data_IF_558879596368
#
_entry.id   IF_558879596368
#
_cell.length_a   1.000
_cell.length_b   1.000
_cell.length_c   1.000
_cell.angle_alpha   90.00
_cell.angle_beta   90.00
_cell.angle_gamma   90.00
#
_symmetry.space_group_name_H-M   'P 1'
#
loop_
_entity.id
_entity.type
_entity.pdbx_description
1 polymer ?
#
# COMPACT_ATOMS: atom_id res chain seq x y z
N UNK A 1 3.01 10.99 17.35
CA UNK A 1 1.95 10.86 17.16
C UNK A 1 1.75 9.80 16.13
N UNK A 2 0.87 9.14 16.66
CA UNK A 2 0.33 7.34 15.69
C UNK A 2 -0.28 7.67 14.73
N UNK A 3 -0.09 8.46 13.25
CA UNK A 3 -1.50 8.82 12.28
C UNK A 3 -1.55 7.15 11.46
N UNK A 4 -2.52 7.01 12.32
CA UNK A 4 -3.39 5.78 11.82
C UNK A 4 -4.39 5.69 10.99
N UNK A 5 -4.63 6.51 9.47
CA UNK A 5 -5.49 6.65 8.86
C UNK A 5 -6.32 4.89 8.02
N UNK A 6 -7.31 5.34 9.23
CA UNK A 6 -7.88 3.76 8.60
C UNK A 6 -8.72 4.07 7.75
N UNK A 7 -8.70 4.33 6.27
CA UNK A 7 -9.40 3.89 4.80
C UNK A 7 -9.81 2.75 4.80
N UNK A 8 -11.18 2.49 5.03
CA UNK A 8 -12.01 1.36 4.85
C UNK A 8 -11.93 1.56 3.05
N UNK A 9 -10.82 0.79 2.84
CA UNK A 9 -11.06 0.72 0.67
C UNK A 9 -11.27 -0.81 0.65
N UNK A 10 -11.51 -1.29 -0.48
CA UNK A 10 -11.89 -2.21 -1.08
C UNK A 10 -11.09 -3.65 -0.94
N UNK A 11 -9.50 -3.32 -0.65
CA UNK A 11 -8.48 -3.78 -0.39
C UNK A 11 -7.77 -4.15 0.73
N UNK A 12 -8.59 -3.77 1.83
CA UNK A 12 -8.79 -4.29 3.13
C UNK A 12 -7.27 -4.02 3.62
N UNK A 13 -6.81 -3.11 3.36
CA UNK A 13 -5.05 -2.64 3.77
C UNK A 13 -5.06 -1.33 4.61
N UNK A 14 -3.99 -1.50 5.44
CA UNK A 14 -4.10 -0.42 6.21
C UNK A 14 -2.40 0.21 6.29
N UNK A 15 -2.31 1.81 5.99
CA UNK A 15 -1.72 2.70 5.78
C UNK A 15 -0.92 2.71 7.27
N UNK A 16 -0.07 3.19 8.27
CA UNK A 16 0.86 3.54 8.85
C UNK A 16 1.77 4.61 8.82
N UNK A 17 1.78 5.81 9.50
CA UNK A 17 3.16 6.24 10.19
C UNK A 17 3.07 6.20 11.36
N UNK A 18 4.32 6.50 12.49
CA UNK A 18 5.04 6.45 13.15
C UNK A 18 5.83 7.98 13.60
N UNK A 19 5.39 9.12 13.70
CA UNK A 19 6.06 10.23 13.60
C UNK A 19 6.17 10.99 15.32
N UNK A 20 7.49 10.80 15.53
CA UNK A 20 8.31 10.98 16.72
C UNK A 20 8.79 12.55 16.51
N UNK A 21 9.89 13.05 17.44
CA UNK A 21 10.24 14.39 17.68
C UNK A 21 11.24 14.31 16.56
N UNK A 22 11.97 13.94 16.24
CA UNK A 22 13.21 14.19 15.12
C UNK A 22 13.28 12.75 14.46
N UNK A 23 12.19 11.96 14.44
CA UNK A 23 12.40 10.39 13.44
C UNK A 23 10.82 9.97 12.93
N UNK A 24 10.51 9.73 11.70
CA UNK A 24 9.50 9.66 11.43
C UNK A 24 10.06 7.91 10.86
N UNK A 25 8.74 7.07 11.21
CA UNK A 25 8.53 5.57 10.17
C UNK A 25 7.66 4.93 9.84
N UNK A 26 7.55 4.91 8.49
CA UNK A 26 5.79 4.89 7.45
C UNK A 26 6.69 3.41 7.24
N UNK A 27 5.17 2.61 7.72
CA UNK A 27 5.17 0.99 7.58
C UNK A 27 3.66 0.28 7.19
N UNK A 28 3.79 -0.77 6.45
CA UNK A 28 2.28 -0.80 6.53
C UNK A 28 1.72 -1.47 7.71
N UNK A 29 0.50 -0.37 8.00
CA UNK A 29 -0.57 -1.12 9.68
C UNK A 29 -1.02 -2.74 9.27
N UNK A 30 -1.52 -3.25 10.60
CA UNK A 30 -2.01 -4.30 10.44
C UNK A 30 -1.83 -5.53 9.47
N UNK A 31 -1.52 -6.31 9.46
CA UNK A 31 -1.02 -7.61 8.67
C UNK A 31 -2.58 -7.65 7.90
N UNK A 32 -2.80 -7.95 6.64
CA UNK A 32 -3.62 -8.82 6.11
C UNK A 32 -3.64 -10.03 6.29
N UNK A 33 -3.14 -10.63 7.17
CA UNK A 33 -2.70 -12.00 7.26
C UNK A 33 -1.55 -12.94 6.43
N UNK A 34 -0.63 -11.45 6.05
CA UNK A 34 0.52 -11.81 4.95
C UNK A 34 1.75 -11.86 5.95
N UNK A 35 2.06 -11.53 6.81
CA UNK A 35 3.08 -11.29 7.59
C UNK A 35 3.56 -12.38 8.25
N UNK A 36 4.81 -12.58 7.67
CA UNK A 36 5.71 -13.94 8.78
C UNK A 36 5.49 -15.30 7.87
N UNK A 37 4.58 -15.45 6.75
CA UNK A 37 4.55 -15.97 5.87
C UNK A 37 5.17 -16.72 4.98
N UNK A 38 6.11 -17.84 4.93
CA UNK A 38 7.06 -18.30 4.30
C UNK A 38 6.47 -18.36 2.54
N UNK A 39 5.39 -19.04 2.67
CA UNK A 39 4.68 -19.38 1.99
C UNK A 39 4.07 -18.42 0.83
N UNK A 40 3.60 -16.86 1.23
CA UNK A 40 3.44 -15.76 0.58
C UNK A 40 5.07 -15.12 0.07
N UNK A 41 5.97 -15.27 0.44
CA UNK A 41 7.47 -14.61 -0.07
C UNK A 41 7.48 -15.19 -0.91
N UNK A 42 7.57 -16.35 -1.04
CA UNK A 42 7.94 -17.28 -1.76
C UNK A 42 7.10 -17.29 -3.53
N UNK A 43 5.61 -17.02 -3.10
CA UNK A 43 4.62 -17.15 -4.25
C UNK A 43 4.30 -15.59 -4.65
N UNK A 44 5.36 -14.61 -4.15
CA UNK A 44 5.06 -13.44 -4.67
C UNK A 44 3.50 -12.74 -4.52
N UNK A 45 2.91 -13.09 -3.32
CA UNK A 45 1.19 -12.51 -3.58
C UNK A 45 0.60 -11.85 -2.46
N UNK A 46 1.73 -11.23 -2.40
CA UNK A 46 1.57 -10.26 -0.89
C UNK A 46 0.93 -8.87 -1.33
N UNK A 47 -0.30 -8.10 -1.24
CA UNK A 47 -0.94 -7.44 -1.38
C UNK A 47 0.30 -5.99 -1.12
N UNK A 48 0.75 -5.34 -2.12
CA UNK A 48 1.60 -3.98 -1.39
C UNK A 48 0.92 -2.74 -1.03
N UNK A 49 -0.19 -3.17 -1.43
CA UNK A 49 -1.39 -1.64 -1.25
C UNK A 49 -1.18 -0.38 -0.09
N UNK A 50 -1.25 -1.63 0.53
CA UNK A 50 -0.98 -0.84 2.15
C UNK A 50 0.55 -0.03 2.40
N UNK A 51 2.03 -0.64 1.62
CA UNK A 51 2.92 -0.20 1.52
C UNK A 51 3.35 0.93 0.64
N UNK A 52 3.01 0.81 -0.12
CA UNK A 52 2.69 1.81 -1.46
C UNK A 52 2.06 3.34 -0.96
N UNK A 53 0.94 2.69 -0.21
CA UNK A 53 0.22 4.01 0.71
C UNK A 53 0.98 5.02 1.66
N UNK A 54 1.74 3.99 2.80
CA UNK A 54 2.53 4.36 3.18
C UNK A 54 3.61 5.32 3.06
N UNK A 55 4.03 4.94 2.09
CA UNK A 55 5.10 5.21 1.03
C UNK A 55 4.94 6.69 0.59
N UNK A 56 3.25 7.30 0.26
CA UNK A 56 2.78 8.22 -0.14
C UNK A 56 2.52 9.59 1.39
N UNK A 57 2.23 8.75 2.54
CA UNK A 57 2.23 9.51 3.67
C UNK A 57 4.00 10.27 3.99
N UNK A 58 4.84 8.93 3.20
CA UNK A 58 6.12 9.46 3.91
C UNK A 58 6.86 10.43 2.53
N UNK A 59 5.96 11.18 1.81
CA UNK A 59 6.20 11.65 0.86
C UNK A 59 5.87 13.12 0.99
N UNK A 60 4.81 12.97 1.30
CA UNK A 60 4.18 14.03 2.31
C UNK A 60 5.20 14.71 3.44
N UNK A 61 4.96 14.08 4.63
CA UNK A 61 6.06 14.45 4.91
C UNK A 61 7.43 14.92 4.73
N UNK A 62 7.91 14.02 3.71
CA UNK A 62 9.33 14.67 3.28
C UNK A 62 9.06 16.17 2.81
N UNK A 63 8.13 16.76 2.58
CA UNK A 63 7.53 17.80 1.83
C UNK A 63 7.29 17.59 0.23
N UNK A 64 7.00 16.29 -0.26
CA UNK A 64 7.17 16.13 -1.69
C UNK A 64 5.28 15.57 -1.94
N UNK A 65 4.51 16.63 -1.56
CA UNK A 65 2.87 16.21 -2.23
C UNK A 65 2.81 15.97 -3.41
N UNK A 66 3.29 16.69 -4.32
CA UNK A 66 2.71 16.20 -6.02
C UNK A 66 3.04 15.10 -6.36
N UNK A 67 4.02 14.14 -5.44
CA UNK A 67 4.71 12.87 -5.82
C UNK A 67 3.98 11.93 -4.97
N UNK A 68 2.99 12.52 -3.92
CA UNK A 68 2.61 11.57 -3.02
C UNK A 68 0.88 11.38 -3.53
N UNK A 69 0.50 12.74 -4.44
CA UNK A 69 -0.41 12.66 -4.67
C UNK A 69 -0.69 11.63 -6.31
N UNK A 70 0.12 11.80 -7.13
CA UNK A 70 -0.02 10.99 -8.10
C UNK A 70 0.24 9.32 -7.76
N UNK A 71 1.34 9.39 -6.62
CA UNK A 71 1.09 7.47 -6.29
C UNK A 71 -0.47 7.35 -5.97
N UNK A 72 -0.88 8.31 -4.92
CA UNK A 72 -1.87 7.92 -4.03
C UNK A 72 -3.16 7.86 -5.44
N UNK A 73 -3.22 8.20 -6.46
CA UNK A 73 -4.49 8.79 -7.20
C UNK A 73 -4.22 7.29 -8.16
N UNK A 74 -2.92 6.90 -8.72
CA UNK A 74 -2.78 5.58 -9.51
C UNK A 74 -3.17 4.35 -8.62
N UNK A 75 -2.63 4.23 -7.33
CA UNK A 75 -2.93 2.98 -6.78
C UNK A 75 -4.63 3.27 -6.22
N UNK A 76 -5.23 4.10 -6.17
CA UNK A 76 -6.85 4.20 -6.05
C UNK A 76 -7.50 3.70 -7.15
N UNK A 77 -7.15 4.31 -8.56
CA UNK A 77 -7.24 3.80 -9.81
C UNK A 77 -7.51 2.21 -9.96
N UNK A 78 -6.29 1.38 -9.58
CA UNK A 78 -5.87 -0.16 -9.89
C UNK A 78 -6.99 -0.41 -8.63
N UNK A 79 -7.24 -0.03 -7.50
CA UNK A 79 -7.54 -0.50 -6.28
C UNK A 79 -9.49 -0.68 -6.97
N UNK A 80 -10.16 0.95 -7.52
CA UNK A 80 -10.99 1.19 -8.14
C UNK A 80 -12.02 -0.22 -9.02
N UNK A 81 -10.65 -0.17 -9.97
CA UNK A 81 -11.38 -1.48 -10.75
C UNK A 81 -11.47 -2.96 -10.18
N UNK A 82 -11.18 -2.76 -8.97
CA UNK A 82 -11.55 -4.07 -8.31
C UNK A 82 -11.31 -5.55 -9.22
N UNK A 83 -10.39 -5.50 -10.19
CA UNK A 83 -9.85 -6.27 -10.96
C UNK A 83 -8.33 -7.18 -10.11
N UNK A 84 -7.78 -6.25 -9.52
CA UNK A 84 -6.23 -6.50 -8.84
C UNK A 84 -6.25 -7.21 -7.29
N UNK A 85 -7.25 -8.12 -7.02
CA UNK A 85 -6.88 -8.96 -5.85
C UNK A 85 -6.01 -10.08 -5.77
N UNK A 86 -5.03 -9.55 -4.79
CA UNK A 86 -4.38 -10.38 -4.57
C UNK A 86 -4.82 -11.71 -3.51
N UNK A 87 -3.50 -12.79 -3.14
CA UNK A 87 -4.53 -14.18 -2.52
C UNK A 87 -4.67 -13.37 -0.92
N UNK A 88 -4.31 -12.97 -0.40
CA UNK A 88 -4.87 -12.55 1.14
C UNK A 88 -6.31 -11.86 0.67
N UNK A 89 -6.73 -11.34 -0.30
CA UNK A 89 -7.99 -10.91 -0.68
C UNK A 89 -9.01 -11.93 -1.55
N UNK A 90 -8.76 -13.26 -1.54
CA UNK A 90 -9.24 -14.49 -1.99
C UNK A 90 -9.26 -13.82 -3.80
N UNK A 91 -8.46 -13.32 -4.11
CA UNK A 91 -7.76 -13.32 -5.78
C UNK A 91 -6.57 -14.03 -6.18
N UNK A 92 -5.99 -14.03 -6.94
CA UNK A 92 -4.74 -15.08 -8.13
C UNK A 92 -3.69 -13.90 -8.27
N UNK A 93 -4.10 -12.54 -8.27
CA UNK A 93 -3.04 -11.55 -8.57
C UNK A 93 -1.70 -11.63 -7.85
N UNK A 94 -0.45 -11.23 -8.62
CA UNK A 94 0.65 -11.40 -7.85
C UNK A 94 0.76 -9.61 -7.73
N UNK A 95 2.06 -9.73 -6.27
CA UNK A 95 2.20 -8.60 -6.08
C UNK A 95 2.99 -7.73 -7.07
N UNK A 96 3.58 -8.12 -8.24
CA UNK A 96 4.32 -7.84 -9.54
C UNK A 96 3.39 -7.04 -10.35
N UNK A 97 2.21 -7.68 -10.73
CA UNK A 97 1.53 -7.01 -11.35
C UNK A 97 0.31 -5.96 -10.92
N UNK A 98 0.55 -6.17 -9.68
CA UNK A 98 -0.28 -5.07 -8.58
C UNK A 98 0.76 -3.50 -9.10
N UNK A 99 1.56 -3.54 -9.14
CA UNK A 99 3.05 -2.95 -9.23
C UNK A 99 2.98 -1.98 -10.45
N UNK A 100 2.91 -3.19 -11.70
CA UNK A 100 3.06 -2.69 -12.83
C UNK A 100 1.65 -1.89 -13.38
N UNK A 101 0.47 -2.21 -12.79
CA UNK A 101 -0.89 -1.86 -12.93
C UNK A 101 -0.99 0.04 -12.58
N UNK A 102 -0.35 0.17 -11.13
CA UNK A 102 -0.07 0.93 -10.73
C UNK A 102 1.02 2.01 -11.37
N UNK A 103 1.87 1.28 -12.18
CA UNK A 103 3.24 1.79 -12.32
C UNK A 103 2.28 2.50 -13.78
N UNK A 104 1.53 1.52 -14.81
CA UNK A 104 0.89 2.11 -15.91
C UNK A 104 -0.31 3.70 -15.58
N UNK A 105 -0.46 3.26 -14.12
CA UNK A 105 -1.49 4.39 -14.13
C UNK A 105 -0.76 6.06 -13.35
N UNK A 106 0.54 5.61 -13.45
CA UNK A 106 1.79 7.13 -12.95
C UNK A 106 1.52 7.70 -14.22
N UNK A 107 0.76 9.33 -14.14
CA UNK A 107 0.98 10.22 -14.88
C UNK A 107 2.16 11.33 -14.62
#
# INVERSE_FOLDING_TARGET
MLLCLLESNKANSFNVGNVGADHAVFEQGASAGNVGKQDMVEEKKANPVALLLSSAMMLRHLQFPSFADRLETAVRRVIAEGKYRTKDLGGNITTQEIVDAVIANLD
#
